data_IF_332884876939
#
_entry.id   IF_332884876939
#
_cell.length_a   1.000
_cell.length_b   1.000
_cell.length_c   1.000
_cell.angle_alpha   90.00
_cell.angle_beta   90.00
_cell.angle_gamma   90.00
#
_symmetry.space_group_name_H-M   'P 1'
#
loop_
_entity.id
_entity.type
_entity.pdbx_description
1 polymer ?
#
# COMPACT_ATOMS: atom_id res chain seq x y z
N UNK A 1 -13.58 -35.04 32.95
CA UNK A 1 -13.85 -33.58 32.85
C UNK A 1 -12.35 -33.53 31.20
N UNK A 2 -12.76 -33.47 30.44
CA UNK A 2 -12.31 -33.28 29.24
C UNK A 2 -11.44 -32.37 29.38
N UNK A 3 -9.82 -31.91 29.48
CA UNK A 3 -9.53 -30.96 29.29
C UNK A 3 -9.16 -30.61 28.34
N UNK A 4 -10.22 -29.41 27.45
CA UNK A 4 -9.85 -29.15 25.89
C UNK A 4 -8.81 -28.48 25.89
N UNK A 5 -7.29 -29.07 25.81
CA UNK A 5 -6.10 -28.05 25.69
C UNK A 5 -6.57 -27.37 24.58
N UNK A 6 -7.04 -26.34 24.28
CA UNK A 6 -6.81 -25.33 23.27
C UNK A 6 -5.18 -24.93 22.86
N UNK A 7 -4.26 -26.01 22.41
CA UNK A 7 -3.21 -25.26 21.90
C UNK A 7 -3.49 -24.78 20.67
N UNK A 8 -3.42 -23.50 21.11
CA UNK A 8 -3.65 -22.45 20.07
C UNK A 8 -2.79 -22.90 18.75
N UNK A 9 -2.69 -23.00 17.47
CA UNK A 9 -2.16 -23.39 17.05
C UNK A 9 -0.62 -22.53 16.27
N UNK A 10 0.37 -22.81 15.98
CA UNK A 10 1.80 -21.94 16.35
C UNK A 10 1.17 -21.04 15.14
N UNK A 11 0.47 -19.36 15.05
CA UNK A 11 0.23 -18.18 14.35
C UNK A 11 0.99 -18.16 13.55
N UNK A 12 2.17 -18.57 13.10
CA UNK A 12 2.74 -18.56 11.92
C UNK A 12 2.63 -17.33 11.40
N UNK A 13 3.68 -16.86 10.60
CA UNK A 13 3.55 -15.31 10.35
C UNK A 13 2.02 -14.92 8.76
N UNK A 14 1.57 -15.77 8.30
CA UNK A 14 0.90 -15.81 7.08
C UNK A 14 -0.74 -15.76 7.93
N UNK A 15 -0.80 -17.26 8.93
CA UNK A 15 -1.74 -17.33 9.42
C UNK A 15 -2.63 -15.78 10.62
N UNK A 16 -1.38 -15.56 11.20
CA UNK A 16 -1.76 -13.90 11.58
C UNK A 16 -1.96 -12.88 10.77
N UNK A 17 -1.55 -13.04 9.69
CA UNK A 17 -2.39 -11.84 8.27
C UNK A 17 -3.40 -12.43 7.98
N UNK A 18 -3.95 -13.37 7.65
CA UNK A 18 -5.16 -13.83 7.39
C UNK A 18 -5.93 -13.98 8.33
N UNK A 19 -5.79 -14.33 9.67
CA UNK A 19 -6.61 -13.65 10.99
C UNK A 19 -7.29 -12.21 10.63
N UNK A 20 -5.58 -11.51 10.76
CA UNK A 20 -5.87 -9.83 11.08
C UNK A 20 -6.74 -9.01 9.81
N UNK A 21 -6.82 -10.16 8.44
CA UNK A 21 -7.68 -9.33 7.14
C UNK A 21 -9.31 -9.99 7.68
N UNK A 22 -9.34 -11.13 8.23
CA UNK A 22 -10.50 -11.71 8.49
C UNK A 22 -11.50 -10.84 9.67
N UNK A 23 -10.28 -10.47 10.73
CA UNK A 23 -11.38 -9.44 11.75
C UNK A 23 -11.05 -7.78 10.68
N UNK A 24 -10.55 -7.78 10.19
CA UNK A 24 -10.75 -6.39 9.51
C UNK A 24 -12.23 -6.12 8.60
N UNK A 25 -12.31 -7.04 7.85
CA UNK A 25 -13.29 -7.30 6.91
C UNK A 25 -14.46 -7.36 7.94
N UNK A 26 -14.57 -8.11 8.71
CA UNK A 26 -15.06 -8.15 9.85
C UNK A 26 -16.25 -7.00 10.56
N UNK A 27 -15.50 -6.00 10.75
CA UNK A 27 -15.29 -4.80 11.28
C UNK A 27 -15.76 -3.63 10.25
N UNK A 28 -15.40 -3.89 8.85
CA UNK A 28 -16.02 -3.01 7.87
C UNK A 28 -17.04 -3.12 7.27
N UNK A 29 -17.36 -4.47 7.23
CA UNK A 29 -18.75 -5.47 6.89
C UNK A 29 -19.72 -4.62 7.86
N UNK A 30 -19.13 -4.67 9.02
CA UNK A 30 -20.30 -4.08 9.87
C UNK A 30 -20.68 -2.72 9.90
N UNK A 31 -18.98 -2.07 9.35
CA UNK A 31 -19.17 -0.08 9.55
C UNK A 31 -20.24 0.05 8.43
N UNK A 32 -20.41 -0.98 6.89
CA UNK A 32 -20.73 -0.21 5.75
C UNK A 32 -22.58 -0.69 5.98
N UNK A 33 -22.68 -1.74 7.12
CA UNK A 33 -24.24 -1.75 7.00
C UNK A 33 -25.21 -1.21 8.19
N UNK A 34 -24.07 -0.48 8.66
CA UNK A 34 -24.45 0.49 10.02
C UNK A 34 -25.04 2.31 9.82
N UNK A 35 -23.34 2.18 8.93
CA UNK A 35 -23.06 3.55 8.61
C UNK A 35 -22.42 3.86 7.52
N UNK A 36 -23.43 3.69 6.51
CA UNK A 36 -22.63 3.92 4.86
C UNK A 36 -21.48 4.85 4.41
N UNK A 37 -22.24 5.78 5.19
CA UNK A 37 -21.96 7.47 5.19
C UNK A 37 -19.85 7.27 5.16
N UNK A 38 -19.96 6.80 6.99
CA UNK A 38 -18.71 6.82 7.50
C UNK A 38 -17.93 5.53 7.02
N UNK A 39 -18.15 4.85 5.96
CA UNK A 39 -17.74 3.98 5.03
C UNK A 39 -17.23 4.09 4.29
N UNK A 40 -18.06 5.17 2.88
CA UNK A 40 -17.23 5.66 2.03
C UNK A 40 -16.25 6.66 2.64
N UNK A 41 -16.88 7.21 3.42
CA UNK A 41 -15.50 8.39 4.02
C UNK A 41 -13.81 7.55 4.39
N UNK A 42 -14.26 6.35 4.76
CA UNK A 42 -12.88 5.82 5.28
C UNK A 42 -12.19 5.41 3.93
N UNK A 43 -13.40 4.42 2.80
CA UNK A 43 -12.70 4.31 1.70
C UNK A 43 -11.87 5.09 0.84
N UNK A 44 -12.67 6.88 0.70
CA UNK A 44 -12.01 8.09 0.31
C UNK A 44 -10.80 8.32 1.03
N UNK A 45 -10.85 8.38 2.26
CA UNK A 45 -9.30 8.55 3.17
C UNK A 45 -8.02 6.79 2.32
N UNK A 46 -8.42 6.40 2.31
CA UNK A 46 -7.63 5.10 2.02
C UNK A 46 -7.02 5.18 0.27
N UNK A 47 -8.02 5.61 -0.30
CA UNK A 47 -8.18 5.90 -1.76
C UNK A 47 -6.75 7.27 -2.05
N UNK A 48 -6.97 8.18 -1.54
CA UNK A 48 -6.26 9.18 -1.40
C UNK A 48 -4.80 9.03 -0.65
N UNK A 49 -4.71 8.28 0.33
CA UNK A 49 -3.78 7.93 1.09
C UNK A 49 -2.98 7.36 0.17
N UNK A 50 -3.23 6.41 -0.86
CA UNK A 50 -2.61 5.18 -1.91
C UNK A 50 -2.30 6.06 -3.27
N UNK A 51 -3.08 6.68 -3.37
CA UNK A 51 -2.48 7.84 -4.27
C UNK A 51 -1.22 8.56 -3.97
N UNK A 52 -1.54 9.33 -3.15
CA UNK A 52 -0.45 10.17 -3.03
C UNK A 52 0.79 9.21 -2.58
N UNK A 53 0.60 8.29 -1.95
CA UNK A 53 1.69 7.38 -1.93
C UNK A 53 2.66 6.95 -2.85
N UNK A 54 1.35 5.76 -4.12
CA UNK A 54 2.00 5.29 -5.44
C UNK A 54 2.17 6.26 -6.47
N UNK A 55 1.16 7.55 -6.36
CA UNK A 55 1.49 8.62 -7.29
C UNK A 55 2.77 9.70 -7.64
N UNK A 56 3.04 9.61 -5.93
CA UNK A 56 3.91 10.55 -5.80
C UNK A 56 5.21 9.89 -5.86
N UNK A 57 5.49 8.31 -5.90
CA UNK A 57 6.83 7.68 -6.26
C UNK A 57 6.47 7.27 -7.44
N UNK A 58 5.85 7.15 -8.13
CA UNK A 58 5.72 6.93 -10.01
C UNK A 58 6.24 8.36 -10.31
N UNK A 59 5.52 9.64 -10.07
CA UNK A 59 6.40 10.61 -10.70
C UNK A 59 7.37 11.23 -9.98
N UNK A 60 7.51 10.89 -9.21
CA UNK A 60 9.42 11.19 -8.76
C UNK A 60 10.48 10.39 -9.55
N UNK A 61 9.92 9.14 -9.54
CA UNK A 61 10.26 7.99 -10.44
C UNK A 61 10.71 8.93 -11.87
N UNK A 62 10.19 9.44 -12.37
CA UNK A 62 9.68 8.98 -13.89
C UNK A 62 10.38 11.17 -14.05
N UNK A 63 10.72 12.52 -13.10
CA UNK A 63 11.34 13.33 -12.51
C UNK A 63 12.96 12.51 -12.92
N UNK A 64 12.92 11.88 -12.02
CA UNK A 64 14.75 10.86 -11.57
C UNK A 64 14.79 10.68 -13.19
N UNK A 65 14.23 9.88 -13.73
CA UNK A 65 14.87 9.85 -15.13
C UNK A 65 14.83 10.43 -16.19
N UNK A 66 14.02 11.49 -16.04
CA UNK A 66 14.17 12.34 -16.82
C UNK A 66 15.78 13.45 -16.98
N UNK A 67 15.77 13.46 -15.17
CA UNK A 67 17.25 14.18 -14.81
C UNK A 67 17.76 13.21 -15.14
N UNK A 68 18.21 11.90 -15.22
CA UNK A 68 19.16 11.62 -16.03
C UNK A 68 19.50 11.37 -17.11
N UNK A 69 18.62 11.42 -18.07
CA UNK A 69 18.21 11.67 -19.44
C UNK A 69 19.01 13.18 -20.17
N UNK A 70 18.73 13.75 -19.32
CA UNK A 70 18.90 15.42 -19.37
C UNK A 70 20.57 15.54 -19.55
N UNK A 71 21.08 14.87 -18.22
CA UNK A 71 22.56 15.26 -17.81
C UNK A 71 23.34 13.95 -19.04
N UNK A 72 22.81 12.79 -18.93
CA UNK A 72 22.99 12.23 -20.24
C UNK A 72 23.40 12.85 -21.72
N UNK A 73 22.28 13.59 -22.08
CA UNK A 73 22.36 14.30 -23.27
C UNK A 73 23.65 15.57 -23.37
N UNK A 74 23.78 16.12 -22.32
CA UNK A 74 24.95 17.25 -21.85
C UNK A 74 26.12 16.60 -21.38
N UNK A 75 26.32 15.31 -21.16
CA UNK A 75 27.76 14.63 -20.58
C UNK A 75 27.81 13.99 -22.31
N UNK A 76 27.12 14.04 -23.75
CA UNK A 76 27.37 13.68 -24.63
C UNK A 76 27.32 14.99 -25.58
N UNK A 77 26.73 15.89 -25.22
CA UNK A 77 27.28 16.89 -26.22
C UNK A 77 28.76 17.96 -26.13
N UNK A 78 29.11 17.47 -24.95
CA UNK A 78 30.86 18.23 -24.33
C UNK A 78 31.60 16.72 -24.92
N UNK A 79 31.12 15.99 -25.24
CA UNK A 79 32.61 15.11 -26.01
C UNK A 79 32.38 15.08 -28.00
N UNK A 80 31.08 16.08 -28.60
CA UNK A 80 31.27 16.59 -29.60
C UNK A 80 31.87 17.60 -30.33
N UNK A 81 32.10 18.56 -29.34
CA UNK A 81 32.83 19.45 -29.66
C UNK A 81 34.15 19.48 -30.41
N UNK A 82 34.55 19.80 -30.94
CA UNK A 82 35.99 19.13 -32.28
C UNK A 82 36.78 20.07 -31.48
#
# INVERSE_FOLDING_TARGET
>A
MRKFRFRLPEFDVPGLWVLSLGIWFHIVSRLVRREPEMAILLAQIIGVSMVLWGGYRIINRWIDAAREAEKARDAGGYRHEP
#
